data_IF_327421177654
#
_entry.id   IF_327421177654
#
_cell.length_a   1.000
_cell.length_b   1.000
_cell.length_c   1.000
_cell.angle_alpha   90.00
_cell.angle_beta   90.00
_cell.angle_gamma   90.00
#
_symmetry.space_group_name_H-M   'P 1'
#
loop_
_entity.id
_entity.type
_entity.pdbx_description
1 polymer ?
#
# COMPACT_ATOMS: atom_id res chain seq x y z
N UNK A 1 -48.43 52.73 -7.30
CA UNK A 1 -47.88 52.78 -6.13
C UNK A 1 -47.42 51.15 -6.07
N UNK A 2 -46.09 50.59 -6.70
CA UNK A 2 -45.30 49.74 -6.90
C UNK A 2 -44.31 49.67 -5.56
N UNK A 3 -44.08 48.81 -4.71
CA UNK A 3 -43.51 48.43 -3.64
C UNK A 3 -42.01 47.84 -4.24
N UNK A 4 -40.96 48.04 -4.33
CA UNK A 4 -39.91 47.26 -5.12
C UNK A 4 -39.70 46.48 -3.82
N UNK A 5 -39.80 44.83 -3.81
CA UNK A 5 -39.30 44.21 -2.70
C UNK A 5 -37.58 44.09 -3.44
N UNK A 6 -36.88 44.94 -2.41
CA UNK A 6 -34.75 44.19 -2.91
C UNK A 6 -34.94 42.40 -2.78
N UNK A 7 -34.32 41.58 -3.22
CA UNK A 7 -33.87 40.34 -3.12
C UNK A 7 -32.53 40.47 -2.33
N UNK A 8 -32.08 40.40 -1.13
CA UNK A 8 -30.77 40.37 -0.16
C UNK A 8 -30.18 39.07 -0.76
N UNK A 9 -29.25 39.01 -2.04
CA UNK A 9 -28.64 37.53 -2.24
C UNK A 9 -27.44 37.19 -1.21
N UNK A 10 -27.62 36.39 -0.79
CA UNK A 10 -26.48 36.09 0.83
C UNK A 10 -25.74 35.16 -0.46
N UNK A 11 -24.52 35.67 -0.72
CA UNK A 11 -23.38 34.64 -1.28
C UNK A 11 -22.81 34.14 -0.32
N UNK A 12 -23.39 32.75 -0.20
CA UNK A 12 -21.98 31.70 0.61
C UNK A 12 -21.26 31.54 -0.65
N UNK A 13 -19.75 31.87 -0.27
CA UNK A 13 -18.42 31.45 -0.93
C UNK A 13 -18.08 30.14 0.12
N UNK A 14 -18.85 29.19 -0.15
CA UNK A 14 -18.34 28.05 0.15
C UNK A 14 -16.61 27.72 -0.70
N UNK A 15 -15.78 28.07 0.21
CA UNK A 15 -14.21 27.53 0.32
C UNK A 15 -14.23 26.77 -0.03
N UNK A 16 -14.02 25.96 -1.37
CA UNK A 16 -13.67 24.59 -1.37
C UNK A 16 -11.85 24.52 -1.48
N UNK A 17 -11.46 24.36 -0.02
CA UNK A 17 -10.15 24.11 0.34
C UNK A 17 -9.80 22.95 -0.51
N UNK A 18 -9.32 23.30 -1.94
CA UNK A 18 -8.75 22.52 -2.40
C UNK A 18 -7.10 22.19 -1.84
N UNK A 19 -6.83 21.25 -0.93
CA UNK A 19 -5.94 21.14 -0.28
C UNK A 19 -5.35 20.39 -1.57
N UNK A 20 -4.27 21.17 -2.87
CA UNK A 20 -3.55 20.29 -3.51
C UNK A 20 -2.03 19.87 -2.72
N UNK A 21 -2.21 18.52 -2.75
CA UNK A 21 -1.02 18.09 -2.29
C UNK A 21 -0.03 18.17 -3.28
N UNK A 22 0.91 19.12 -3.12
CA UNK A 22 2.11 19.57 -4.14
C UNK A 22 2.34 17.98 -4.04
N UNK A 23 2.52 17.32 -4.89
CA UNK A 23 3.67 16.05 -5.23
C UNK A 23 4.61 16.23 -5.38
N UNK A 24 5.45 16.55 -4.19
CA UNK A 24 7.05 16.87 -4.77
C UNK A 24 7.31 15.40 -5.55
N UNK A 25 7.83 16.48 -6.78
CA UNK A 25 8.50 15.50 -7.77
C UNK A 25 9.43 15.04 -7.13
N UNK A 26 9.29 13.78 -6.32
CA UNK A 26 10.81 13.16 -6.47
C UNK A 26 10.43 11.59 -7.36
N UNK A 27 11.41 11.50 -7.86
CA UNK A 27 10.99 10.53 -8.78
C UNK A 27 9.80 9.42 -8.51
N UNK A 28 8.90 8.92 -8.09
CA UNK A 28 8.02 7.82 -8.31
C UNK A 28 8.93 6.67 -8.35
N UNK A 29 9.34 5.65 -7.19
CA UNK A 29 9.93 4.58 -7.07
C UNK A 29 8.83 3.53 -7.73
N UNK A 30 9.16 2.65 -8.60
CA UNK A 30 8.57 1.26 -8.61
C UNK A 30 9.53 0.07 -8.36
N UNK A 31 8.77 -0.99 -7.31
CA UNK A 31 9.70 -2.01 -7.06
C UNK A 31 8.79 -2.93 -8.04
N UNK A 32 9.85 -3.74 -8.51
CA UNK A 32 9.00 -4.67 -9.81
C UNK A 32 9.95 -6.25 -9.25
N UNK A 33 9.11 -6.99 -9.48
CA UNK A 33 9.74 -8.96 -9.22
C UNK A 33 9.32 -9.54 -10.64
N UNK A 34 10.07 -10.26 -10.57
CA UNK A 34 10.32 -11.79 -11.85
C UNK A 34 8.67 -12.47 -11.39
N UNK A 35 8.13 -12.84 -12.90
CA UNK A 35 6.89 -13.48 -12.37
C UNK A 35 6.54 -14.87 -11.77
N UNK A 36 7.87 -15.14 -11.32
CA UNK A 36 7.88 -16.51 -10.43
C UNK A 36 7.75 -15.81 -8.90
N UNK A 37 7.60 -14.86 -8.33
CA UNK A 37 6.99 -13.82 -7.19
C UNK A 37 5.64 -14.15 -6.81
N UNK A 38 5.01 -14.85 -5.75
CA UNK A 38 3.52 -15.22 -6.25
C UNK A 38 3.14 -13.86 -5.29
N UNK A 39 3.29 -13.01 -4.80
CA UNK A 39 3.00 -11.93 -4.07
C UNK A 39 2.56 -10.67 -5.23
N UNK A 40 1.66 -10.04 -4.93
CA UNK A 40 1.52 -8.89 -5.43
C UNK A 40 1.67 -7.96 -4.31
N UNK A 41 1.99 -7.53 -3.44
CA UNK A 41 2.26 -6.74 -2.47
C UNK A 41 3.28 -7.02 -1.46
N UNK A 42 4.80 -6.14 -0.86
CA UNK A 42 5.38 -6.58 0.21
C UNK A 42 5.38 -5.47 0.92
N UNK A 43 5.98 -5.45 1.92
CA UNK A 43 5.76 -4.67 3.74
C UNK A 43 6.99 -4.17 3.41
N UNK A 44 7.11 -2.37 3.61
CA UNK A 44 8.57 -2.14 3.48
C UNK A 44 9.64 -2.45 4.61
N UNK A 45 9.10 -3.13 5.21
CA UNK A 45 10.37 -3.87 6.59
C UNK A 45 10.63 -4.91 5.84
N UNK A 46 10.15 -5.98 4.75
CA UNK A 46 10.09 -7.01 4.35
C UNK A 46 11.37 -7.03 3.14
N UNK A 47 10.77 -5.39 2.09
CA UNK A 47 11.68 -5.01 1.24
C UNK A 47 12.87 -4.30 2.22
N UNK A 48 13.07 -3.65 3.32
CA UNK A 48 14.10 -3.43 3.73
C UNK A 48 15.09 -4.69 4.01
N UNK A 49 14.92 -5.73 4.74
CA UNK A 49 15.08 -6.64 5.17
C UNK A 49 15.98 -7.88 3.94
N UNK A 50 15.22 -7.32 2.83
CA UNK A 50 15.78 -8.30 1.38
C UNK A 50 16.89 -7.45 1.03
N UNK A 51 16.54 -6.16 0.66
CA UNK A 51 18.18 -5.31 0.57
C UNK A 51 19.31 -5.00 1.71
N UNK A 52 18.75 -5.30 2.82
CA UNK A 52 19.78 -5.26 3.68
C UNK A 52 20.46 -7.04 3.55
N UNK A 53 20.17 -7.78 2.80
CA UNK A 53 20.58 -9.15 3.24
C UNK A 53 20.48 -9.70 4.13
N UNK A 54 19.30 -9.76 4.95
CA UNK A 54 19.17 -9.65 6.36
C UNK A 54 18.10 -11.38 6.04
N UNK A 55 17.43 -11.77 5.05
CA UNK A 55 16.66 -12.63 4.45
C UNK A 55 16.77 -12.68 2.63
N UNK A 56 16.34 -13.70 2.18
CA UNK A 56 16.46 -14.37 1.06
C UNK A 56 15.15 -14.79 0.61
N UNK A 57 14.36 -14.66 1.69
CA UNK A 57 13.05 -15.58 1.22
C UNK A 57 11.46 -14.32 2.09
N UNK A 58 10.77 -14.36 1.05
CA UNK A 58 9.38 -13.35 1.80
C UNK A 58 8.76 -14.71 2.12
N UNK A 59 7.92 -13.84 3.28
CA UNK A 59 6.78 -14.50 3.70
C UNK A 59 5.72 -16.03 3.11
N UNK A 60 5.79 -15.67 1.80
CA UNK A 60 4.89 -16.52 1.00
C UNK A 60 5.75 -18.08 0.70
N UNK A 61 7.11 -17.72 1.21
CA UNK A 61 8.54 -18.71 1.33
C UNK A 61 9.15 -18.81 -0.28
N UNK A 62 8.88 -17.93 -1.32
CA UNK A 62 9.34 -17.22 -2.29
C UNK A 62 10.41 -17.16 -2.26
N UNK A 63 11.89 -17.53 -2.69
CA UNK A 63 13.21 -17.38 -2.68
C UNK A 63 13.36 -15.80 -3.30
N UNK A 64 13.65 -15.27 -3.11
CA UNK A 64 14.30 -13.80 -3.83
C UNK A 64 15.67 -13.19 -4.00
N UNK A 65 15.89 -12.48 -5.05
CA UNK A 65 16.95 -11.75 -5.32
C UNK A 65 17.46 -10.36 -5.57
N UNK A 66 17.45 -9.79 -4.49
CA UNK A 66 17.87 -8.06 -4.91
C UNK A 66 18.62 -7.65 -5.66
N UNK A 67 18.34 -6.86 -6.72
CA UNK A 67 19.00 -6.13 -7.87
C UNK A 67 18.89 -4.82 -7.40
N UNK A 68 20.07 -3.88 -7.34
CA UNK A 68 20.58 -2.75 -7.07
C UNK A 68 20.51 -1.79 -8.56
N UNK A 69 20.25 -0.78 -8.80
CA UNK A 69 20.75 0.20 -9.88
C UNK A 69 22.14 0.56 -9.36
N UNK A 70 22.95 1.21 -10.28
CA UNK A 70 24.09 1.95 -9.90
C UNK A 70 23.69 2.94 -9.45
N UNK A 71 24.58 4.16 -8.74
CA UNK A 71 24.93 5.38 -8.43
C UNK A 71 23.85 5.72 -9.34
N UNK A 72 23.01 7.18 -8.58
CA UNK A 72 22.16 7.94 -9.24
C UNK A 72 21.12 8.31 -8.02
N UNK A 73 20.14 9.31 -9.55
CA UNK A 73 18.86 9.85 -8.35
C UNK A 73 17.91 8.97 -8.20
N UNK A 74 17.92 7.84 -8.95
CA UNK A 74 16.98 6.83 -8.78
C UNK A 74 17.33 5.91 -7.37
N UNK A 75 18.45 5.47 -7.07
CA UNK A 75 19.36 4.80 -6.61
C UNK A 75 18.59 5.60 -4.98
N UNK A 76 19.37 6.81 -4.67
CA UNK A 76 19.17 7.64 -3.89
C UNK A 76 17.55 7.76 -3.31
N UNK A 77 16.50 7.91 -4.23
CA UNK A 77 15.34 7.66 -3.99
C UNK A 77 14.96 7.04 -3.36
N UNK A 78 15.22 5.36 -3.97
CA UNK A 78 14.64 3.99 -3.01
C UNK A 78 15.73 4.05 -1.99
N UNK A 79 17.03 4.51 -1.61
CA UNK A 79 17.74 4.29 -0.65
C UNK A 79 16.66 4.71 0.66
N UNK A 80 16.81 6.50 0.36
CA UNK A 80 16.11 6.79 1.64
C UNK A 80 14.38 6.50 1.46
N UNK A 81 13.90 6.27 0.25
CA UNK A 81 12.38 6.22 0.37
C UNK A 81 11.90 4.63 1.27
N UNK A 82 12.83 3.76 1.02
CA UNK A 82 12.28 1.85 1.72
C UNK A 82 13.60 1.54 2.06
N UNK A 83 14.57 2.14 2.24
CA UNK A 83 15.82 1.23 3.22
C UNK A 83 16.24 2.43 4.30
N UNK A 84 15.40 3.72 4.34
CA UNK A 84 15.91 4.42 5.72
C UNK A 84 17.15 5.05 5.39
N UNK A 85 18.06 4.77 4.57
CA UNK A 85 19.71 4.97 4.37
C UNK A 85 20.06 6.12 3.62
N UNK A 86 20.96 6.76 3.14
CA UNK A 86 21.74 7.42 1.81
C UNK A 86 22.32 6.33 1.30
N UNK A 87 23.07 6.63 0.13
CA UNK A 87 23.57 5.98 -0.73
C UNK A 87 25.05 5.63 -0.09
N UNK A 88 25.50 6.26 0.56
CA UNK A 88 26.55 5.86 1.25
C UNK A 88 26.90 4.74 2.49
N UNK A 89 25.97 5.20 3.02
CA UNK A 89 25.55 4.22 4.58
C UNK A 89 25.14 2.85 3.79
N UNK A 90 24.70 3.22 2.68
CA UNK A 90 24.52 1.73 2.04
C UNK A 90 25.37 0.58 1.66
N UNK A 91 26.37 1.68 0.66
CA UNK A 91 27.77 1.64 0.27
C UNK A 91 28.86 1.00 1.32
N UNK A 92 28.67 1.62 2.44
CA UNK A 92 29.69 1.25 3.64
C UNK A 92 29.22 -0.48 4.68
N UNK A 93 27.58 -0.45 4.36
CA UNK A 93 26.87 -1.05 4.88
C UNK A 93 27.52 -2.78 4.09
N UNK A 94 27.26 -2.84 3.01
CA UNK A 94 27.35 -3.87 2.23
C UNK A 94 29.14 -4.37 2.04
N UNK A 95 29.95 -2.69 1.57
CA UNK A 95 31.46 -3.37 1.88
C UNK A 95 31.50 -4.31 3.12
N UNK A 96 30.74 -3.68 4.94
CA UNK A 96 30.88 -4.52 5.99
C UNK A 96 30.10 -5.83 5.67
N UNK A 97 29.43 -6.39 4.89
CA UNK A 97 29.03 -7.95 4.67
C UNK A 97 29.84 -8.19 3.95
N UNK A 98 30.39 -8.09 2.95
CA UNK A 98 31.26 -8.79 2.20
C UNK A 98 32.19 -8.94 2.95
N UNK A 99 33.05 -8.58 3.65
CA UNK A 99 34.28 -8.32 4.35
C UNK A 99 33.73 -9.36 5.48
N UNK A 100 33.46 -9.33 5.98
CA UNK A 100 32.75 -10.17 6.99
C UNK A 100 31.88 -11.90 6.57
N UNK A 101 32.45 -11.87 4.88
CA UNK A 101 31.44 -13.08 4.72
C UNK A 101 30.34 -13.48 5.13
N UNK A 102 29.57 -12.30 5.28
CA UNK A 102 27.84 -12.44 5.87
C UNK A 102 26.99 -12.52 4.08
N UNK A 103 27.62 -12.13 3.08
CA UNK A 103 27.20 -12.54 1.75
C UNK A 103 27.83 -11.29 0.58
N UNK A 104 27.42 -11.59 -0.44
CA UNK A 104 27.89 -10.84 -1.60
C UNK A 104 26.89 -9.55 -2.15
N UNK A 105 27.73 -8.68 -2.45
CA UNK A 105 27.09 -7.93 -3.51
C UNK A 105 26.05 -7.97 -3.94
N UNK A 106 24.66 -7.55 -3.92
CA UNK A 106 23.99 -7.60 -4.69
C UNK A 106 23.75 -7.39 -6.16
N UNK A 107 23.24 -7.82 -7.13
CA UNK A 107 23.72 -7.66 -8.81
C UNK A 107 23.44 -6.17 -8.59
N UNK A 108 24.19 -5.04 -9.47
CA UNK A 108 24.10 -3.93 -10.01
C UNK A 108 24.06 -4.15 -11.62
N UNK A 109 22.84 -2.99 -11.91
CA UNK A 109 22.36 -2.52 -13.48
C UNK A 109 22.29 -0.70 -13.58
N UNK A 110 22.65 -0.72 -14.62
CA UNK A 110 22.90 0.69 -14.87
C UNK A 110 21.38 1.08 -15.70
N UNK A 111 20.63 1.12 -15.66
CA UNK A 111 19.43 1.54 -16.01
C UNK A 111 18.32 0.86 -15.77
N UNK A 112 17.22 1.50 -16.12
CA UNK A 112 15.60 0.69 -15.80
C UNK A 112 14.96 0.01 -16.74
N UNK A 113 15.61 -0.21 -18.45
CA UNK A 113 15.74 -1.04 -19.29
C UNK A 113 16.42 -2.67 -19.14
N UNK A 114 17.59 -2.50 -18.83
CA UNK A 114 18.57 -3.30 -17.53
C UNK A 114 17.91 -3.76 -16.69
N UNK A 115 17.48 -3.50 -15.84
CA UNK A 115 16.69 -3.41 -14.46
C UNK A 115 15.39 -4.35 -14.71
N UNK A 116 14.45 -4.13 -15.83
CA UNK A 116 13.33 -4.59 -16.45
C UNK A 116 14.04 -5.85 -16.99
N UNK A 117 14.81 -6.27 -18.32
CA UNK A 117 15.07 -7.02 -18.91
C UNK A 117 15.78 -8.25 -17.42
N UNK A 118 16.71 -7.69 -16.42
CA UNK A 118 17.08 -8.60 -15.83
C UNK A 118 15.73 -9.57 -14.56
N UNK A 119 15.36 -8.62 -14.54
CA UNK A 119 14.30 -8.86 -13.42
C UNK A 119 13.41 -9.83 -14.33
N UNK A 120 12.46 -9.57 -15.58
CA UNK A 120 11.29 -10.64 -16.74
C UNK A 120 12.74 -11.85 -16.52
N UNK A 121 13.97 -11.93 -16.80
CA UNK A 121 14.56 -12.91 -16.90
C UNK A 121 15.73 -13.79 -15.56
N UNK A 122 15.19 -13.88 -14.61
CA UNK A 122 16.13 -13.86 -13.28
C UNK A 122 14.91 -14.54 -12.58
N UNK A 123 14.80 -15.78 -12.33
CA UNK A 123 13.55 -16.05 -10.97
C UNK A 123 14.17 -15.51 -9.80
N UNK A 124 13.02 -15.56 -9.17
CA UNK A 124 13.15 -14.69 -7.64
C UNK A 124 13.36 -12.93 -8.04
N UNK A 125 13.84 -12.58 -8.99
CA UNK A 125 14.91 -11.31 -9.11
C UNK A 125 13.79 -10.28 -8.78
N UNK A 126 14.39 -9.47 -7.66
CA UNK A 126 13.77 -8.03 -7.31
C UNK A 126 14.07 -6.93 -7.25
N UNK A 127 13.84 -6.06 -7.91
CA UNK A 127 14.16 -4.66 -8.51
C UNK A 127 13.64 -3.36 -8.14
N UNK A 128 14.19 -2.36 -8.60
CA UNK A 128 13.29 -0.61 -8.72
C UNK A 128 13.59 -0.10 -9.88
N UNK A 129 13.04 0.47 -10.27
CA UNK A 129 13.00 1.73 -11.33
C UNK A 129 12.09 2.54 -11.20
N UNK A 130 12.39 3.85 -12.24
CA UNK A 130 11.32 4.75 -12.35
C UNK A 130 10.07 4.70 -12.03
N UNK A 131 8.87 5.50 -11.89
CA UNK A 131 7.66 5.78 -11.97
C UNK A 131 7.45 5.76 -13.40
N UNK A 132 8.26 6.25 -14.84
CA UNK A 132 7.69 6.67 -15.90
C UNK A 132 8.53 5.25 -16.60
N UNK A 133 8.96 4.11 -15.85
CA UNK A 133 9.97 3.30 -16.89
C UNK A 133 8.68 2.24 -17.23
N UNK A 134 8.91 1.72 -18.34
CA UNK A 134 7.97 0.64 -18.74
C UNK A 134 8.20 -0.42 -18.22
N UNK A 135 7.47 -1.51 -17.90
CA UNK A 135 7.35 -2.86 -16.60
C UNK A 135 6.76 -4.04 -17.43
N UNK A 136 6.90 -3.75 -18.52
CA UNK A 136 6.11 -4.99 -19.71
C UNK A 136 7.33 -6.60 -18.85
N UNK A 137 6.60 -7.21 -19.11
CA UNK A 137 6.83 -8.58 -18.85
C UNK A 137 7.99 -9.11 -17.42
N UNK A 138 7.57 -7.83 -16.08
CA UNK A 138 7.41 -7.63 -14.95
C UNK A 138 6.63 -7.63 -14.59
N UNK A 139 6.38 -8.11 -12.71
CA UNK A 139 5.33 -7.67 -12.03
C UNK A 139 5.77 -6.21 -10.74
N UNK A 140 4.85 -5.63 -11.04
CA UNK A 140 4.73 -5.14 -10.27
C UNK A 140 4.31 -4.46 -8.54
N UNK A 141 5.31 -4.85 -7.81
CA UNK A 141 4.81 -4.80 -6.28
C UNK A 141 4.20 -3.59 -5.57
N UNK A 142 3.04 -3.69 -4.94
CA UNK A 142 2.31 -2.83 -3.85
C UNK A 142 3.48 -3.00 -2.68
N UNK A 143 4.18 -2.08 -2.36
CA UNK A 143 5.02 -1.82 -1.00
C UNK A 143 3.85 -0.78 -0.29
N UNK A 144 3.54 -1.78 1.10
CA UNK A 144 2.85 -1.02 1.97
C UNK A 144 3.80 -0.68 2.79
N UNK A 145 3.54 0.61 3.31
CA UNK A 145 4.07 1.57 4.35
C UNK A 145 4.60 0.62 5.69
N UNK A 146 5.36 0.35 6.07
CA UNK A 146 5.99 0.24 7.47
C UNK A 146 4.47 0.79 8.59
N UNK A 147 3.49 -0.25 8.67
CA UNK A 147 2.58 0.66 10.12
C UNK A 147 3.01 0.37 11.26
N UNK A 148 2.74 2.12 11.54
CA UNK A 148 4.08 2.43 13.42
C UNK A 148 2.56 1.75 14.07
N UNK A 149 3.39 0.83 14.97
CA UNK A 149 2.07 0.56 16.05
C UNK A 149 1.08 -0.54 15.44
N UNK A 150 1.55 -1.45 14.59
CA UNK A 150 0.62 -2.26 14.47
C UNK A 150 -0.06 -2.14 13.52
N UNK A 151 -0.94 -1.10 13.11
CA UNK A 151 -1.67 -0.45 12.21
C UNK A 151 -1.68 -0.92 10.78
N UNK A 152 -3.05 -1.77 10.79
CA UNK A 152 -3.06 -1.84 9.24
C UNK A 152 -3.34 -1.58 8.11
N UNK A 153 -2.83 -1.25 7.24
CA UNK A 153 -3.68 -0.22 5.86
C UNK A 153 -4.26 -1.09 5.69
N UNK A 154 -5.41 -0.76 4.36
CA UNK A 154 -6.44 -1.38 4.13
C UNK A 154 -6.17 -1.22 2.27
N UNK A 155 -5.82 -2.15 1.97
CA UNK A 155 -5.34 -2.07 0.29
C UNK A 155 -6.52 -2.30 -0.32
N UNK A 156 -7.40 -2.90 -0.29
CA UNK A 156 -8.13 -3.51 -1.09
C UNK A 156 -9.75 -3.15 0.04
N UNK A 157 -10.57 -2.14 -0.65
CA UNK A 157 -11.60 -1.59 -0.07
C UNK A 157 -12.93 -2.17 -1.02
N UNK A 158 -14.12 -3.05 -0.37
CA UNK A 158 -15.51 -3.22 -1.23
C UNK A 158 -16.37 -2.37 -0.45
N UNK A 159 -16.96 -1.92 -1.09
CA UNK A 159 -18.43 -0.82 -0.52
C UNK A 159 -19.36 -1.89 -0.29
N UNK A 160 -20.12 -1.58 0.98
CA UNK A 160 -21.11 -2.28 1.47
C UNK A 160 -22.38 -1.94 0.33
N UNK A 161 -22.98 -3.43 0.01
CA UNK A 161 -25.00 -2.76 -0.77
C UNK A 161 -25.02 -2.30 0.67
N UNK A 162 -26.01 -0.66 -0.14
CA UNK A 162 -27.05 -0.39 0.77
C UNK A 162 -28.16 -1.33 0.36
N UNK A 163 -28.35 -1.76 1.66
CA UNK A 163 -30.19 -2.63 1.55
C UNK A 163 -31.25 -1.63 0.69
N UNK A 164 -31.74 -2.17 -0.23
CA UNK A 164 -32.89 -0.81 -1.25
C UNK A 164 -33.83 -0.52 -0.34
N UNK A 165 -34.59 -1.83 0.76
CA UNK A 165 -35.71 -1.28 1.83
C UNK A 165 -35.00 -0.78 2.76
N UNK A 166 -33.95 -0.58 3.37
CA UNK A 166 -33.71 0.53 4.44
C UNK A 166 -33.21 2.23 3.60
N UNK A 167 -32.69 1.81 2.41
CA UNK A 167 -32.42 3.08 1.32
C UNK A 167 -33.43 3.79 1.33
N UNK A 168 -34.76 2.90 0.92
CA UNK A 168 -36.01 3.63 0.06
C UNK A 168 -37.26 4.32 1.71
N UNK A 169 -36.70 3.75 2.91
CA UNK A 169 -36.96 4.37 4.09
C UNK A 169 -36.20 5.11 4.77
N UNK A 170 -35.02 6.01 3.89
CA UNK A 170 -34.44 6.72 4.35
C UNK A 170 -33.51 5.96 6.07
N UNK A 171 -33.47 5.10 6.13
CA UNK A 171 -33.01 4.44 7.63
C UNK A 171 -31.59 4.71 7.38
N UNK A 172 -30.76 5.56 8.09
CA UNK A 172 -29.33 5.72 7.47
C UNK A 172 -28.73 5.00 9.47
N UNK A 173 -27.54 5.16 9.30
CA UNK A 173 -26.84 4.71 10.72
C UNK A 173 -25.24 4.12 10.13
N UNK A 174 -24.78 4.29 11.46
CA UNK A 174 -22.91 3.44 11.04
C UNK A 174 -23.20 2.39 12.05
N UNK A 175 -22.50 1.15 11.16
CA UNK A 175 -22.14 -0.35 11.66
C UNK A 175 -20.88 -0.28 12.53
N UNK A 176 -20.67 -0.59 13.62
CA UNK A 176 -19.07 -0.43 13.87
C UNK A 176 -18.72 -2.17 13.78
N UNK A 177 -17.66 -2.65 13.50
CA UNK A 177 -17.66 -3.98 13.41
C UNK A 177 -16.06 -4.08 13.76
N UNK A 178 -15.66 -5.51 14.43
CA UNK A 178 -14.15 -5.53 14.87
C UNK A 178 -13.74 -7.07 14.15
N UNK A 179 -12.75 -6.65 13.35
CA UNK A 179 -12.05 -7.23 12.34
C UNK A 179 -10.93 -8.28 12.89
N UNK A 180 -10.92 -9.55 12.57
CA UNK A 180 -9.49 -10.19 12.80
C UNK A 180 -8.86 -10.05 11.32
N UNK A 181 -7.65 -9.88 11.45
CA UNK A 181 -7.42 -9.93 10.36
C UNK A 181 -6.13 -10.82 10.04
N UNK A 182 -5.58 -11.65 9.19
CA UNK A 182 -4.64 -12.84 9.67
C UNK A 182 -2.88 -12.24 8.94
N UNK A 183 -2.21 -12.95 9.46
CA UNK A 183 -0.66 -12.52 9.14
C UNK A 183 -0.74 -11.74 7.73
N UNK A 184 -1.26 -12.57 6.89
CA UNK A 184 -1.40 -12.02 5.35
C UNK A 184 -2.07 -10.90 4.77
N UNK A 185 -3.13 -10.41 5.86
CA UNK A 185 -3.86 -9.35 5.04
C UNK A 185 -5.53 -9.65 4.92
N UNK A 186 -5.75 -10.68 5.14
CA UNK A 186 -7.16 -11.10 4.69
C UNK A 186 -7.90 -11.21 6.06
N UNK A 187 -9.36 -10.87 6.04
CA UNK A 187 -10.50 -10.94 6.84
C UNK A 187 -10.47 -12.72 7.15
N UNK A 188 -10.36 -12.38 8.62
CA UNK A 188 -10.70 -14.24 8.73
C UNK A 188 -11.95 -14.34 9.58
N UNK A 189 -12.27 -13.30 10.77
CA UNK A 189 -13.49 -13.30 11.24
C UNK A 189 -14.55 -12.07 11.25
N UNK A 190 -15.02 -11.85 11.26
CA UNK A 190 -15.86 -10.04 11.77
C UNK A 190 -16.80 -10.73 12.90
N UNK A 191 -16.86 -9.11 13.93
CA UNK A 191 -17.75 -9.57 14.79
C UNK A 191 -18.92 -8.17 14.66
N UNK A 192 -19.87 -7.99 15.00
CA UNK A 192 -20.95 -6.48 15.16
C UNK A 192 -20.42 -6.29 16.90
N UNK A 193 -19.87 -4.69 16.29
CA UNK A 193 -19.43 -4.45 17.69
C UNK A 193 -21.36 -3.85 17.81
N UNK A 194 -21.75 -2.86 16.47
CA UNK A 194 -23.09 -2.04 16.90
C UNK A 194 -23.52 -1.39 16.18
N UNK A 195 -25.00 -1.47 15.40
CA UNK A 195 -25.43 -0.64 14.59
C UNK A 195 -27.02 -1.85 14.12
N UNK A 196 -27.03 -1.06 13.20
CA UNK A 196 -28.81 -1.57 13.02
C UNK A 196 -28.44 -3.22 12.35
N UNK A 197 -28.88 -4.26 12.62
CA UNK A 197 -28.48 -5.08 12.35
C UNK A 197 -28.91 -5.90 10.81
N UNK A 198 -29.85 -5.02 10.24
CA UNK A 198 -29.49 -5.69 8.37
C UNK A 198 -28.13 -4.77 7.75
N UNK A 199 -28.37 -3.36 7.99
CA UNK A 199 -27.05 -2.62 7.94
C UNK A 199 -25.78 -3.46 8.08
N UNK A 200 -25.48 -4.01 9.19
CA UNK A 200 -24.39 -5.10 9.83
C UNK A 200 -24.53 -6.22 8.56
N UNK A 201 -25.02 -6.35 8.55
CA UNK A 201 -25.06 -7.94 7.45
C UNK A 201 -24.66 -7.31 6.25
N UNK A 202 -25.10 -6.58 5.51
CA UNK A 202 -24.63 -5.71 4.51
C UNK A 202 -23.01 -5.32 4.35
N UNK A 203 -22.67 -4.94 5.79
CA UNK A 203 -21.05 -3.99 6.11
C UNK A 203 -20.54 -5.54 6.34
N UNK A 204 -20.42 -6.79 7.09
CA UNK A 204 -20.11 -8.25 7.00
C UNK A 204 -19.67 -8.64 5.42
N UNK A 205 -20.71 -8.38 5.15
CA UNK A 205 -20.20 -8.88 3.72
C UNK A 205 -18.97 -8.61 2.92
N UNK A 206 -19.13 -6.78 3.03
CA UNK A 206 -18.19 -6.22 2.16
C UNK A 206 -16.97 -6.17 3.23
N UNK A 207 -16.75 -6.61 4.38
CA UNK A 207 -15.48 -6.27 4.85
C UNK A 207 -14.98 -7.63 4.71
N UNK A 208 -15.48 -8.71 4.24
CA UNK A 208 -14.87 -10.18 4.41
C UNK A 208 -13.83 -10.03 3.28
N UNK A 209 -14.37 -8.96 2.33
CA UNK A 209 -13.33 -8.89 0.71
C UNK A 209 -12.34 -7.96 0.98
N UNK A 210 -12.32 -7.78 2.12
CA UNK A 210 -11.59 -6.52 2.36
C UNK A 210 -10.08 -6.98 2.57
N UNK A 211 -9.13 -6.09 1.78
CA UNK A 211 -7.33 -6.95 2.36
C UNK A 211 -6.73 -5.95 2.84
N UNK A 212 -6.03 -6.35 3.93
CA UNK A 212 -5.19 -5.04 4.38
C UNK A 212 -3.84 -5.67 4.06
N UNK A 213 -2.74 -4.68 4.69
CA UNK A 213 -1.32 -4.98 4.77
C UNK A 213 -1.01 -5.87 5.92
N UNK A 214 0.11 -6.97 4.69
CA UNK A 214 0.67 -8.31 5.93
C UNK A 214 1.07 -7.12 7.10
N UNK A 215 1.27 -8.25 8.42
CA UNK A 215 2.17 -7.91 9.22
C UNK A 215 2.73 -9.37 9.96
N UNK A 216 3.57 -9.18 10.80
CA UNK A 216 4.12 -10.28 11.69
C UNK A 216 2.80 -11.15 12.36
N UNK A 217 1.72 -10.54 12.85
CA UNK A 217 0.95 -11.70 13.71
C UNK A 217 -0.56 -10.88 13.02
N UNK A 218 -1.32 -11.66 13.15
CA UNK A 218 -2.78 -11.76 13.60
C UNK A 218 -3.53 -10.82 14.24
N UNK A 219 -3.84 -9.41 13.71
CA UNK A 219 -4.62 -8.43 14.66
C UNK A 219 -6.15 -8.12 14.48
N UNK A 220 -6.22 -7.55 15.47
CA UNK A 220 -7.68 -6.90 15.86
C UNK A 220 -7.59 -5.65 15.23
N UNK A 221 -9.13 -5.11 14.40
CA UNK A 221 -9.21 -3.73 14.07
C UNK A 221 -10.40 -3.80 14.09
N UNK A 222 -11.10 -2.42 14.51
CA UNK A 222 -11.73 -2.02 14.49
C UNK A 222 -12.54 -0.68 13.78
N UNK A 223 -13.25 -1.15 12.22
CA UNK A 223 -14.24 -0.42 11.68
C UNK A 223 -15.64 0.26 12.12
N UNK A 224 -15.24 1.58 11.38
CA UNK A 224 -17.35 2.22 11.27
C UNK A 224 -17.02 2.28 9.77
N UNK A 225 -17.95 1.86 9.91
CA UNK A 225 -18.93 1.47 8.19
C UNK A 225 -20.18 2.66 8.31
N UNK A 226 -20.53 4.09 7.80
CA UNK A 226 -21.38 4.56 7.29
C UNK A 226 -22.38 4.65 6.39
N UNK A 227 -23.78 4.14 6.58
CA UNK A 227 -24.73 4.12 5.50
C UNK A 227 -25.28 5.58 5.48
N UNK A 228 -25.88 6.55 4.44
CA UNK A 228 -26.22 7.50 4.33
C UNK A 228 -26.94 7.44 3.06
N UNK A 229 -28.08 8.10 3.24
CA UNK A 229 -29.12 7.95 1.94
C UNK A 229 -28.20 9.07 1.29
N UNK A 230 -27.63 9.08 -0.03
CA UNK A 230 -26.57 10.16 -1.12
C UNK A 230 -28.54 11.15 -1.68
N UNK A 231 -28.53 12.21 -1.71
CA UNK A 231 -29.04 12.95 -2.43
C UNK A 231 -29.11 12.91 -3.80
#
# INVERSE_FOLDING_TARGET
MTKSMKAFQVLIIAGLQIVSLARVAGSEVKVIANSSVTTDFISMAELRRIYLLQTRKLKDGSVVEPVLQKRGSLHDAFSRQFLDRDSEEIRTYYHGVVFTGKGSMPREVNSDEEMVSYVAHTRGAIGYVSGSANTDGVKVLAVAPESSRGERILLKRVEPEYPKELQHRGIEGTVRLSLTVSAKGSVQSVQVIGGNPILAEAAEKAVREWVYSPSATTSTIEVSIPFAVRP
#
